data_IF_099672808310
#
_entry.id   IF_099672808310
#
_cell.length_a   1.000
_cell.length_b   1.000
_cell.length_c   1.000
_cell.angle_alpha   90.00
_cell.angle_beta   90.00
_cell.angle_gamma   90.00
#
_symmetry.space_group_name_H-M   'P 1'
#
loop_
_entity.id
_entity.type
_entity.pdbx_description
1 polymer ?
#
# COMPACT_ATOMS: atom_id res chain seq x y z
N UNK A 1 -81.15 -2.58 0.74
CA UNK A 1 -80.28 -4.00 0.75
C UNK A 1 -79.06 -3.58 -0.44
N UNK A 2 -79.34 -3.95 -1.36
CA UNK A 2 -78.34 -3.65 -3.06
C UNK A 2 -77.37 -2.32 -2.65
N UNK A 3 -78.03 -1.20 -2.76
CA UNK A 3 -77.34 -0.06 -2.44
C UNK A 3 -76.09 -0.07 -0.92
N UNK A 4 -76.53 -0.14 -0.11
CA UNK A 4 -75.52 -0.90 0.79
C UNK A 4 -74.50 -1.45 1.01
N UNK A 5 -74.71 -2.79 0.01
CA UNK A 5 -73.98 -3.68 -0.73
C UNK A 5 -72.61 -3.72 -1.00
N UNK A 6 -73.03 -2.03 -2.44
CA UNK A 6 -72.67 -1.63 -3.28
C UNK A 6 -71.10 -0.99 -2.35
N UNK A 7 -72.18 -0.32 -1.68
CA UNK A 7 -71.17 0.67 -0.80
C UNK A 7 -70.18 -0.03 0.00
N UNK A 8 -70.49 -0.98 0.74
CA UNK A 8 -69.55 -1.42 1.25
C UNK A 8 -68.10 -2.27 0.69
N UNK A 9 -68.64 -2.92 -0.39
CA UNK A 9 -68.17 -3.15 -1.93
C UNK A 9 -66.65 -2.40 -2.31
N UNK A 10 -67.11 -1.06 -2.59
CA UNK A 10 -66.55 0.50 -2.66
C UNK A 10 -65.25 0.22 -1.79
N UNK A 11 -65.86 0.45 -0.42
CA UNK A 11 -65.31 0.98 0.61
C UNK A 11 -64.22 -0.45 1.11
N UNK A 12 -64.40 -1.83 0.35
CA UNK A 12 -63.63 -2.63 0.87
C UNK A 12 -62.40 -2.66 -0.15
N UNK A 13 -63.11 -2.78 -2.00
CA UNK A 13 -61.07 -1.90 -2.74
C UNK A 13 -61.01 -0.97 -2.55
N UNK A 14 -61.17 0.63 -1.69
CA UNK A 14 -60.56 1.67 -1.02
C UNK A 14 -59.06 0.81 -0.17
N UNK A 15 -60.12 0.15 0.55
CA UNK A 15 -58.95 -0.41 1.75
C UNK A 15 -57.43 -1.32 1.06
N UNK A 16 -58.32 -2.39 0.01
CA UNK A 16 -57.01 -3.30 -0.72
C UNK A 16 -56.26 -2.56 -1.65
N UNK A 17 -56.72 -0.98 -2.15
CA UNK A 17 -55.36 -0.39 -2.70
C UNK A 17 -54.71 0.14 -2.14
N UNK A 18 -54.68 0.54 -0.39
CA UNK A 18 -53.77 1.46 0.54
C UNK A 18 -52.55 0.09 1.03
N UNK A 19 -52.88 -1.06 0.80
CA UNK A 19 -52.06 -2.12 1.69
C UNK A 19 -51.23 -2.50 0.59
N UNK A 20 -50.70 -1.51 -0.65
CA UNK A 20 -49.52 -2.07 -1.37
C UNK A 20 -48.09 -0.81 -1.14
N UNK A 21 -48.71 -0.16 -0.12
CA UNK A 21 -47.76 0.76 -0.15
C UNK A 21 -46.77 1.16 1.28
N UNK A 22 -46.54 -0.46 1.64
CA UNK A 22 -45.06 -0.92 1.57
C UNK A 22 -44.38 -1.75 0.72
N UNK A 23 -43.58 -1.23 0.09
CA UNK A 23 -42.78 -1.79 -0.82
C UNK A 23 -41.62 -2.12 0.58
N UNK A 24 -41.82 -3.63 1.08
CA UNK A 24 -40.49 -3.82 1.48
C UNK A 24 -39.52 -4.14 0.34
N UNK A 25 -38.22 -3.15 0.73
CA UNK A 25 -37.06 -2.60 0.03
C UNK A 25 -36.65 -4.29 -0.09
N UNK A 26 -36.73 -5.03 -1.46
CA UNK A 26 -36.09 -5.79 -1.37
C UNK A 26 -34.67 -6.09 -1.55
N UNK A 27 -33.85 -4.34 -1.63
CA UNK A 27 -32.35 -4.09 -1.54
C UNK A 27 -31.89 -3.96 0.13
N UNK A 28 -30.91 -4.70 0.28
CA UNK A 28 -30.22 -3.78 1.84
C UNK A 28 -30.57 -2.17 2.00
N UNK A 29 -30.58 -2.06 2.88
CA UNK A 29 -30.39 -0.44 3.34
C UNK A 29 -28.48 -0.02 3.07
N UNK A 30 -28.93 0.83 1.73
CA UNK A 30 -27.54 1.54 1.84
C UNK A 30 -26.91 2.77 2.28
N UNK A 31 -25.87 2.42 2.64
CA UNK A 31 -24.99 3.62 3.44
C UNK A 31 -24.64 4.77 2.39
N UNK A 32 -25.42 5.55 1.82
CA UNK A 32 -24.55 6.20 0.86
C UNK A 32 -25.54 6.22 -0.30
N UNK A 33 -25.88 7.27 -1.52
CA UNK A 33 -26.40 7.92 -2.80
C UNK A 33 -25.96 6.81 -3.71
N UNK A 34 -24.75 6.36 -3.84
CA UNK A 34 -24.25 5.44 -5.15
C UNK A 34 -23.72 4.30 -4.11
N UNK A 35 -23.91 3.09 -4.77
CA UNK A 35 -23.33 2.01 -4.11
C UNK A 35 -21.80 1.64 -4.42
N UNK A 36 -20.75 2.14 -3.35
CA UNK A 36 -19.38 1.71 -3.14
C UNK A 36 -18.97 0.52 -3.07
N UNK A 37 -19.46 -0.21 -3.28
CA UNK A 37 -18.78 -2.22 -3.32
C UNK A 37 -18.60 -2.52 -4.17
N UNK A 38 -18.78 -1.93 -5.41
CA UNK A 38 -18.47 -2.23 -7.04
C UNK A 38 -17.14 -2.45 -6.65
N UNK A 39 -16.52 -3.27 -7.22
CA UNK A 39 -14.78 -3.76 -7.26
C UNK A 39 -14.59 -2.45 -8.48
N UNK A 40 -13.80 -2.46 -8.31
CA UNK A 40 -12.56 -1.43 -9.75
C UNK A 40 -12.20 -2.61 -10.61
N UNK A 41 -12.57 -2.45 -12.11
CA UNK A 41 -12.20 -3.35 -12.75
C UNK A 41 -11.13 -2.51 -13.70
N UNK A 42 -10.24 -1.95 -13.46
CA UNK A 42 -9.38 -0.93 -14.04
C UNK A 42 -8.08 -1.96 -14.24
N UNK A 43 -7.34 -2.08 -15.40
CA UNK A 43 -6.13 -2.53 -15.70
C UNK A 43 -5.33 -1.37 -15.74
N UNK A 44 -3.97 -1.92 -15.29
CA UNK A 44 -2.56 -0.51 -15.64
C UNK A 44 -2.68 -0.23 -16.83
N UNK A 45 -2.29 0.85 -16.80
CA UNK A 45 -1.53 1.16 -18.36
C UNK A 45 -0.41 0.52 -18.66
N UNK A 46 -0.19 0.04 -19.32
CA UNK A 46 1.15 -0.90 -20.00
C UNK A 46 2.20 0.57 -19.61
N UNK A 47 3.50 0.12 -19.63
CA UNK A 47 4.98 0.69 -19.95
C UNK A 47 5.26 0.94 -20.95
N UNK A 48 5.85 1.92 -21.57
CA UNK A 48 5.96 1.92 -22.65
C UNK A 48 7.17 1.04 -23.16
N UNK A 49 7.58 0.62 -24.21
CA UNK A 49 8.47 0.00 -24.84
C UNK A 49 9.39 0.63 -25.44
N UNK A 50 11.00 0.33 -24.48
CA UNK A 50 11.85 1.04 -25.10
C UNK A 50 13.13 -0.12 -25.45
N UNK A 51 13.71 1.06 -26.81
CA UNK A 51 14.52 0.14 -27.52
C UNK A 51 15.84 0.31 -26.40
N UNK A 52 17.04 -0.91 -26.30
CA UNK A 52 18.17 -0.62 -25.89
C UNK A 52 19.45 0.33 -26.08
N UNK A 53 19.07 0.98 -27.43
CA UNK A 53 19.99 2.10 -28.15
C UNK A 53 19.08 3.17 -27.52
N UNK A 54 17.86 3.60 -26.92
CA UNK A 54 17.47 4.33 -27.19
C UNK A 54 17.30 4.90 -25.34
N UNK A 55 17.63 3.95 -25.06
CA UNK A 55 18.15 3.61 -22.92
C UNK A 55 19.42 4.53 -23.18
N UNK A 56 19.93 5.45 -22.79
CA UNK A 56 21.32 6.26 -23.01
C UNK A 56 21.85 6.79 -21.73
N UNK A 57 20.94 6.89 -20.44
CA UNK A 57 21.12 7.02 -19.44
C UNK A 57 20.54 6.89 -18.20
N UNK A 58 21.16 6.53 -17.00
CA UNK A 58 20.32 5.46 -16.61
C UNK A 58 21.02 5.82 -14.50
N UNK A 59 20.19 6.19 -13.61
CA UNK A 59 20.51 6.34 -12.05
C UNK A 59 19.45 5.08 -11.47
N UNK A 60 19.90 4.54 -10.69
CA UNK A 60 19.23 4.13 -9.38
C UNK A 60 19.13 4.53 -8.27
N UNK A 61 18.09 4.69 -7.93
CA UNK A 61 17.62 5.28 -6.62
C UNK A 61 16.29 4.82 -5.56
N UNK A 62 16.97 4.54 -4.31
CA UNK A 62 15.97 4.21 -3.09
C UNK A 62 15.83 4.78 -2.66
N UNK A 63 14.24 4.98 -2.41
CA UNK A 63 13.59 6.10 -1.72
C UNK A 63 13.07 5.50 -0.73
N UNK A 64 12.66 6.23 0.40
CA UNK A 64 11.96 5.92 1.82
C UNK A 64 10.58 7.18 1.58
N UNK A 65 9.53 6.21 1.58
CA UNK A 65 8.13 6.90 2.01
C UNK A 65 7.71 6.53 3.64
N UNK A 66 7.60 7.75 4.18
CA UNK A 66 7.27 7.38 5.78
C UNK A 66 5.93 7.95 5.24
N UNK A 67 4.62 6.13 6.17
CA UNK A 67 3.47 6.96 5.73
C UNK A 67 2.77 7.61 6.83
N UNK A 68 3.69 8.15 7.96
CA UNK A 68 3.12 9.03 8.87
C UNK A 68 2.95 10.57 8.09
N UNK A 69 3.62 10.70 7.16
CA UNK A 69 3.29 11.96 6.90
C UNK A 69 1.88 12.54 5.68
N UNK A 70 1.75 13.64 6.08
CA UNK A 70 0.44 14.15 5.94
C UNK A 70 -0.21 13.39 4.27
N UNK A 71 0.68 13.61 3.47
CA UNK A 71 0.65 12.96 1.76
C UNK A 71 0.45 12.15 1.87
N UNK A 72 1.72 11.15 2.43
CA UNK A 72 1.12 9.65 2.53
C UNK A 72 0.20 8.76 3.54
N UNK A 73 -0.84 9.12 4.18
CA UNK A 73 -1.60 8.79 4.79
C UNK A 73 -2.56 8.01 4.44
N UNK A 74 -2.89 8.46 2.82
CA UNK A 74 -3.96 7.72 2.18
C UNK A 74 -3.36 6.71 1.75
N UNK A 75 -2.10 6.38 2.04
CA UNK A 75 -1.41 4.69 1.77
C UNK A 75 -1.87 3.64 3.34
N UNK A 76 -1.87 4.12 4.40
CA UNK A 76 -1.49 3.80 5.48
C UNK A 76 -3.32 3.62 5.99
N UNK A 77 -4.19 4.97 6.02
CA UNK A 77 -5.38 4.64 6.31
C UNK A 77 -6.31 3.53 5.26
N UNK A 78 -7.89 3.29 5.38
CA UNK A 78 -8.06 2.81 6.99
C UNK A 78 -7.18 1.88 7.71
N UNK A 79 -7.11 1.86 9.09
CA UNK A 79 -6.31 0.25 9.83
C UNK A 79 -7.39 -1.02 9.64
N UNK A 80 -8.85 -0.34 9.66
CA UNK A 80 -10.20 -1.28 9.45
C UNK A 80 -10.64 -1.05 8.47
N UNK A 81 -10.60 -2.25 7.41
CA UNK A 81 -11.37 -2.41 6.32
C UNK A 81 -12.85 -1.99 6.26
N UNK A 82 -13.41 -0.73 5.66
CA UNK A 82 -14.43 -0.48 5.49
C UNK A 82 -14.84 0.11 4.03
N UNK A 83 -16.26 -0.29 3.16
CA UNK A 83 -16.60 0.17 2.00
C UNK A 83 -15.76 -0.86 1.17
N UNK A 84 -14.97 -0.25 0.06
CA UNK A 84 -13.95 -0.91 -0.45
C UNK A 84 -12.33 -0.19 -0.60
N UNK A 85 -12.50 0.76 0.57
CA UNK A 85 -10.90 1.37 0.98
C UNK A 85 -10.28 0.61 2.19
N UNK A 86 -8.95 -0.20 1.63
CA UNK A 86 -8.08 -0.48 2.62
C UNK A 86 -6.63 -0.13 2.46
N UNK A 87 -5.86 -0.56 3.46
CA UNK A 87 -5.01 0.04 3.16
C UNK A 87 -3.92 -0.46 2.40
N UNK A 88 -2.62 0.15 2.18
CA UNK A 88 -1.60 -0.26 1.08
C UNK A 88 -1.17 -2.04 1.19
N UNK A 89 -0.48 -1.63 2.66
CA UNK A 89 -0.19 -3.09 3.12
C UNK A 89 -1.28 -4.21 3.24
N UNK A 90 -2.25 -4.29 3.57
CA UNK A 90 -3.19 -4.97 3.97
C UNK A 90 -3.84 -5.51 2.44
N UNK A 91 -3.73 -4.41 1.14
CA UNK A 91 -4.13 -5.55 -0.07
C UNK A 91 -3.11 -5.91 -0.31
N UNK A 92 -1.91 -5.62 -0.16
CA UNK A 92 -0.42 -6.52 -0.92
C UNK A 92 -0.40 -8.05 0.36
N UNK A 93 -0.78 -7.95 1.37
CA UNK A 93 -0.54 -8.89 2.26
C UNK A 93 -1.63 -10.06 1.67
N UNK A 94 -2.85 -9.73 1.50
CA UNK A 94 -4.06 -10.28 0.82
C UNK A 94 -3.50 -10.61 -0.14
N UNK A 95 -2.85 -10.08 -1.00
CA UNK A 95 -2.68 -10.47 -2.50
C UNK A 95 -1.66 -11.60 -2.12
N UNK A 96 -0.32 -11.67 -1.37
CA UNK A 96 0.48 -12.45 -1.08
C UNK A 96 0.07 -13.92 -0.69
N UNK A 97 -1.37 -13.82 0.45
CA UNK A 97 -1.51 -14.86 0.82
C UNK A 97 -2.17 -15.77 -0.05
N UNK A 98 -3.18 -15.00 -1.23
CA UNK A 98 -3.42 -15.31 -2.18
C UNK A 98 -2.92 -15.95 -3.24
N UNK A 99 -1.92 -15.72 -2.96
CA UNK A 99 -0.64 -15.86 -4.50
C UNK A 99 -1.03 -15.41 -5.75
N UNK A 100 -1.55 -14.40 -5.44
CA UNK A 100 -1.65 -13.34 -6.71
C UNK A 100 -0.23 -12.80 -7.07
N UNK A 101 0.49 -12.45 -5.35
CA UNK A 101 1.71 -11.61 -5.85
C UNK A 101 2.75 -12.69 -4.99
N UNK A 102 4.23 -12.48 -6.02
CA UNK A 102 5.36 -12.80 -4.85
C UNK A 102 5.74 -11.98 -3.96
N UNK A 103 6.30 -12.67 -3.23
CA UNK A 103 6.89 -11.98 -1.86
C UNK A 103 8.57 -12.59 -2.21
N UNK A 104 9.55 -11.77 -2.26
CA UNK A 104 10.95 -11.66 -2.38
C UNK A 104 11.57 -11.53 -0.91
N UNK A 105 12.79 -12.15 -0.70
CA UNK A 105 13.56 -12.16 0.50
C UNK A 105 14.52 -10.84 0.32
N UNK A 106 14.23 -10.22 1.62
CA UNK A 106 14.94 -8.74 1.39
C UNK A 106 15.84 -8.92 2.15
N UNK A 107 16.68 -10.05 3.23
CA UNK A 107 18.17 -10.48 3.30
C UNK A 107 19.39 -10.40 2.67
N UNK A 108 18.84 -10.42 1.57
CA UNK A 108 20.04 -10.25 -0.15
C UNK A 108 20.62 -8.47 0.34
N UNK A 109 21.46 -8.80 0.43
CA UNK A 109 22.41 -7.05 0.22
C UNK A 109 22.08 -6.44 -1.22
N UNK A 110 22.44 -7.63 -2.32
CA UNK A 110 21.57 -6.66 -3.42
C UNK A 110 20.39 -6.64 -3.95
N UNK A 111 19.45 -6.06 -3.00
CA UNK A 111 18.29 -5.80 -3.42
C UNK A 111 17.46 -6.67 -4.23
N UNK A 112 17.46 -7.66 -5.18
CA UNK A 112 17.55 -8.70 -6.45
C UNK A 112 16.48 -9.82 -6.13
N UNK A 113 15.82 -10.09 -6.54
CA UNK A 113 14.49 -10.62 -6.51
C UNK A 113 14.38 -11.83 -7.03
N UNK A 114 15.94 -12.63 -5.93
CA UNK A 114 16.31 -13.70 -6.95
C UNK A 114 15.34 -15.07 -5.70
N UNK A 115 15.04 -14.65 -4.96
CA UNK A 115 14.14 -15.84 -3.61
C UNK A 115 13.33 -15.22 -3.38
N UNK A 116 12.39 -16.07 -4.27
CA UNK A 116 10.82 -15.96 -3.60
C UNK A 116 10.58 -16.85 -2.43
N UNK A 117 9.52 -16.05 -1.57
CA UNK A 117 9.22 -16.90 -0.45
C UNK A 117 7.61 -17.09 -0.69
N UNK A 118 7.32 -17.95 0.09
CA UNK A 118 6.03 -18.25 0.72
C UNK A 118 5.36 -17.76 1.51
N UNK A 119 3.64 -17.09 1.59
CA UNK A 119 3.35 -16.81 2.71
C UNK A 119 3.65 -17.02 4.05
N UNK A 120 3.76 -18.65 3.97
CA UNK A 120 4.19 -19.33 5.58
C UNK A 120 5.37 -18.90 5.56
N UNK A 121 6.48 -18.94 5.02
CA UNK A 121 7.66 -18.59 5.22
C UNK A 121 8.01 -17.07 5.64
N UNK A 122 7.26 -16.15 4.72
CA UNK A 122 7.33 -14.61 4.88
C UNK A 122 6.77 -14.60 6.38
N UNK A 123 5.88 -15.53 6.93
CA UNK A 123 4.96 -14.93 8.46
C UNK A 123 6.14 -15.44 9.41
N UNK A 124 6.59 -16.27 8.77
CA UNK A 124 7.65 -17.04 9.95
C UNK A 124 8.74 -15.94 10.30
N UNK A 125 8.97 -15.51 9.19
CA UNK A 125 10.38 -14.79 9.16
C UNK A 125 9.68 -13.53 10.24
N UNK A 126 8.32 -12.85 10.05
CA UNK A 126 7.95 -11.67 10.25
C UNK A 126 7.58 -11.88 11.34
N UNK A 127 7.00 -13.04 11.80
CA UNK A 127 6.64 -13.57 13.45
C UNK A 127 7.46 -13.23 14.87
N UNK A 128 7.73 -12.86 15.50
CA UNK A 128 8.42 -12.58 16.56
C UNK A 128 8.13 -13.69 17.74
N UNK A 129 8.64 -14.76 18.18
CA UNK A 129 8.40 -15.69 19.16
C UNK A 129 8.92 -15.23 20.27
N UNK A 130 8.04 -14.78 21.40
CA UNK A 130 8.63 -14.13 22.26
C UNK A 130 8.35 -15.02 23.79
N UNK A 131 9.29 -15.61 24.37
CA UNK A 131 8.88 -16.01 25.64
C UNK A 131 8.59 -15.35 27.13
N UNK A 132 7.49 -15.31 27.10
CA UNK A 132 6.75 -14.34 28.37
C UNK A 132 6.74 -15.57 29.66
N UNK A 133 7.24 -15.23 30.59
CA UNK A 133 6.38 -16.33 31.39
C UNK A 133 5.22 -15.50 32.43
N UNK A 134 3.57 -16.28 32.01
CA UNK A 134 2.95 -16.31 32.91
C UNK A 134 2.40 -17.21 33.96
N UNK A 135 2.00 -16.62 35.05
CA UNK A 135 1.49 -17.37 36.46
C UNK A 135 0.36 -17.64 36.13
N UNK A 136 -0.12 -19.01 36.20
CA UNK A 136 -1.57 -19.38 36.73
C UNK A 136 -2.26 -19.03 37.63
N UNK A 137 -3.65 -18.91 37.58
CA UNK A 137 -5.13 -18.10 37.47
C UNK A 137 -5.10 -19.07 38.87
N UNK A 138 -4.80 -20.38 38.99
CA UNK A 138 -5.41 -21.33 40.51
C UNK A 138 -4.03 -21.98 40.91
N UNK A 139 -4.21 -22.04 41.55
CA UNK A 139 -3.35 -23.24 42.35
C UNK A 139 -2.46 -24.23 41.95
N UNK A 140 -0.92 -24.33 42.21
CA UNK A 140 -0.28 -23.63 43.06
C UNK A 140 -0.02 -22.17 42.43
N UNK A 141 0.23 -21.75 41.28
CA UNK A 141 0.33 -20.17 40.49
C UNK A 141 1.57 -20.05 40.58
N UNK A 142 2.02 -21.47 40.37
CA UNK A 142 3.21 -21.33 39.36
C UNK A 142 3.49 -20.67 37.99
N UNK A 143 4.49 -19.93 37.96
CA UNK A 143 4.94 -19.87 36.59
C UNK A 143 5.22 -20.65 35.33
N UNK A 144 4.91 -20.53 34.43
CA UNK A 144 5.20 -20.99 33.14
C UNK A 144 5.44 -20.05 32.09
N UNK A 145 5.95 -20.90 31.12
CA UNK A 145 7.16 -19.97 29.86
C UNK A 145 6.19 -20.71 28.95
N UNK A 146 5.31 -19.25 28.31
CA UNK A 146 4.92 -19.89 27.10
C UNK A 146 5.11 -18.98 26.07
N UNK A 147 4.94 -19.14 24.74
CA UNK A 147 5.22 -18.57 23.54
C UNK A 147 4.41 -18.13 22.84
N UNK A 148 4.47 -16.47 22.90
CA UNK A 148 3.68 -15.37 22.09
C UNK A 148 4.11 -15.29 20.87
N UNK A 149 3.40 -15.70 19.83
CA UNK A 149 3.63 -15.75 18.71
C UNK A 149 2.85 -14.29 18.41
N UNK A 150 4.04 -12.76 18.41
CA UNK A 150 3.46 -11.61 18.37
C UNK A 150 3.52 -11.76 16.51
N UNK A 151 2.21 -11.30 16.03
CA UNK A 151 1.57 -11.24 14.98
C UNK A 151 2.16 -10.00 13.79
N UNK A 152 2.49 -9.99 13.09
CA UNK A 152 2.53 -8.56 12.46
C UNK A 152 1.05 -8.28 12.22
N UNK A 153 0.99 -6.73 12.97
CA UNK A 153 -0.21 -6.20 12.12
C UNK A 153 0.18 -5.28 11.20
N UNK A 154 -0.27 -5.15 9.98
CA UNK A 154 -0.62 -4.30 8.77
C UNK A 154 -0.09 -2.57 9.06
N UNK A 155 -0.91 -2.40 10.60
CA UNK A 155 -0.29 -1.40 11.40
C UNK A 155 0.76 -0.92 11.80
N UNK A 156 1.83 -2.16 11.52
CA UNK A 156 3.40 -2.32 12.46
C UNK A 156 4.11 -1.03 11.51
N UNK A 157 3.85 -1.33 9.95
CA UNK A 157 4.46 -1.04 8.94
C UNK A 157 3.95 0.55 8.53
N UNK A 158 4.82 1.43 8.80
CA UNK A 158 5.16 3.09 8.78
C UNK A 158 5.81 3.54 8.06
N UNK A 159 6.61 2.74 6.95
CA UNK A 159 7.85 2.95 6.09
C UNK A 159 7.57 1.49 4.91
N UNK A 160 8.00 2.38 3.72
CA UNK A 160 8.11 2.07 2.73
C UNK A 160 9.31 2.61 1.78
N UNK A 161 10.01 1.42 1.31
CA UNK A 161 11.60 1.84 0.82
C UNK A 161 10.88 1.20 -1.11
N UNK A 162 11.25 2.25 -1.82
CA UNK A 162 11.21 2.08 -3.34
C UNK A 162 12.26 1.65 -4.02
N UNK A 163 11.94 1.30 -5.14
CA UNK A 163 13.85 0.80 -5.78
C UNK A 163 12.88 1.56 -7.36
N UNK A 164 13.88 2.82 -7.55
CA UNK A 164 13.13 3.18 -9.21
C UNK A 164 14.48 2.82 -10.16
N UNK A 165 14.39 2.99 -11.23
CA UNK A 165 15.55 3.48 -12.20
C UNK A 165 15.08 4.50 -12.60
N UNK A 166 15.55 5.69 -12.98
CA UNK A 166 15.53 6.97 -13.48
C UNK A 166 16.40 6.82 -15.09
N UNK A 167 15.88 7.17 -16.07
CA UNK A 167 16.53 6.89 -17.43
C UNK A 167 15.78 7.76 -18.35
N UNK A 168 16.96 8.45 -19.17
CA UNK A 168 16.68 8.82 -20.33
C UNK A 168 16.10 7.88 -21.79
N UNK A 169 15.10 8.38 -22.08
CA UNK A 169 14.63 8.07 -23.68
C UNK A 169 14.71 9.21 -24.51
N UNK A 170 16.04 8.49 -25.37
CA UNK A 170 16.41 9.27 -26.43
C UNK A 170 15.58 9.21 -27.53
N UNK A 171 13.91 8.31 -28.04
CA UNK A 171 13.24 8.86 -28.93
C UNK A 171 12.31 9.48 -28.29
N UNK A 172 12.08 10.01 -27.02
CA UNK A 172 10.86 10.67 -27.04
C UNK A 172 11.52 12.40 -25.79
N UNK A 173 12.97 11.90 -25.84
CA UNK A 173 13.90 13.02 -25.13
C UNK A 173 12.82 13.33 -23.85
N UNK A 174 12.62 12.73 -23.32
CA UNK A 174 12.14 13.07 -21.42
C UNK A 174 13.19 12.08 -20.66
N UNK A 175 13.63 12.47 -19.63
CA UNK A 175 13.11 11.89 -18.80
C UNK A 175 11.84 10.55 -17.65
N UNK A 176 11.98 9.71 -17.99
CA UNK A 176 11.20 8.79 -17.12
C UNK A 176 12.04 7.89 -16.30
N UNK A 177 10.79 7.10 -14.96
CA UNK A 177 10.93 6.69 -14.01
C UNK A 177 10.27 5.78 -13.48
N UNK A 178 10.81 4.26 -13.52
CA UNK A 178 10.09 3.28 -13.38
C UNK A 178 10.31 3.15 -11.88
N UNK A 179 9.35 2.55 -11.57
CA UNK A 179 9.25 2.15 -10.07
C UNK A 179 9.50 0.26 -10.34
N UNK A 180 10.69 -0.22 -9.97
CA UNK A 180 11.16 -1.83 -10.24
C UNK A 180 10.37 -2.56 -8.86
N UNK A 181 10.40 -1.91 -7.59
CA UNK A 181 10.18 -2.61 -6.29
C UNK A 181 9.78 -2.05 -5.23
N UNK A 182 9.08 -2.45 -4.15
CA UNK A 182 8.64 -1.49 -3.18
C UNK A 182 8.84 -2.76 -1.81
N UNK A 183 9.48 -2.85 -0.55
CA UNK A 183 9.89 -3.17 0.26
C UNK A 183 8.91 -2.53 1.72
N UNK A 184 8.33 -3.19 2.33
CA UNK A 184 7.86 -2.57 3.62
C UNK A 184 9.20 -2.71 4.98
N UNK A 185 8.76 -1.71 5.45
CA UNK A 185 10.13 -1.36 6.59
C UNK A 185 9.17 -1.53 7.67
N UNK A 186 9.93 -1.98 9.13
CA UNK A 186 9.10 -2.62 10.39
C UNK A 186 10.29 -2.01 10.99
N UNK A 187 10.21 -0.59 12.13
CA UNK A 187 11.00 -0.08 13.29
C UNK A 187 11.63 -1.29 14.23
N UNK A 188 12.46 -1.53 14.31
CA UNK A 188 12.85 -2.76 15.38
C UNK A 188 13.15 -1.93 16.99
N UNK A 189 12.37 -2.41 17.90
CA UNK A 189 12.97 -2.07 19.64
C UNK A 189 13.45 -2.95 20.16
N UNK A 190 14.52 -2.32 20.89
CA UNK A 190 14.96 -3.44 22.22
C UNK A 190 14.14 -3.94 23.19
N UNK A 191 14.18 -4.91 23.98
CA UNK A 191 13.29 -5.16 25.06
C UNK A 191 13.67 -4.08 25.85
N UNK A 192 14.28 -2.79 26.18
CA UNK A 192 14.05 -1.92 26.84
C UNK A 192 13.48 -0.69 26.15
N UNK A 193 13.05 -0.83 25.46
CA UNK A 193 11.90 0.11 24.18
C UNK A 193 12.73 0.91 23.31
N UNK A 194 14.23 0.70 23.64
CA UNK A 194 14.45 1.81 22.72
C UNK A 194 14.54 1.43 21.27
N UNK A 195 14.96 2.48 20.79
CA UNK A 195 15.19 1.89 18.93
C UNK A 195 16.42 1.55 18.89
N UNK A 196 16.07 0.33 18.05
CA UNK A 196 17.51 -0.15 17.28
C UNK A 196 18.16 -0.40 15.74
N UNK A 197 16.64 -0.05 15.32
CA UNK A 197 16.85 0.14 13.81
C UNK A 197 15.20 -0.10 12.76
N UNK A 198 15.64 -0.36 11.32
CA UNK A 198 15.13 -0.75 10.69
C UNK A 198 15.22 -1.81 10.27
N UNK A 199 14.04 -2.89 9.98
CA UNK A 199 14.40 -4.16 9.41
C UNK A 199 13.60 -4.27 7.72
N UNK A 200 14.03 -4.28 6.94
CA UNK A 200 13.12 -4.73 5.59
C UNK A 200 12.52 -5.97 5.89
N UNK A 201 11.30 -6.25 4.86
CA UNK A 201 10.79 -7.50 5.69
C UNK A 201 10.43 -8.52 4.35
N UNK A 202 10.59 -8.15 3.12
CA UNK A 202 10.50 -8.92 1.98
C UNK A 202 9.83 -7.58 1.00
N UNK A 203 10.95 -7.75 -0.46
CA UNK A 203 10.26 -7.18 -1.71
C UNK A 203 9.10 -7.61 -2.43
N UNK A 204 8.44 -6.78 -2.47
CA UNK A 204 7.48 -6.93 -4.16
C UNK A 204 8.21 -6.51 -5.35
N UNK A 205 8.18 -6.84 -6.24
CA UNK A 205 8.24 -6.93 -7.80
C UNK A 205 6.88 -5.61 -7.84
N UNK A 206 7.09 -4.36 -8.48
CA UNK A 206 6.17 -3.51 -8.56
C UNK A 206 5.47 -3.86 -9.89
N UNK A 207 5.96 -4.28 -11.15
CA UNK A 207 5.13 -4.32 -12.20
C UNK A 207 4.11 -5.75 -12.02
N UNK A 208 4.37 -6.84 -10.89
CA UNK A 208 3.23 -7.81 -10.90
C UNK A 208 2.14 -6.88 -9.82
N UNK A 209 2.58 -6.14 -9.04
CA UNK A 209 1.73 -5.69 -8.10
C UNK A 209 0.86 -4.83 -8.71
N UNK A 210 1.10 -4.01 -10.04
CA UNK A 210 0.35 -2.91 -10.47
C UNK A 210 -0.98 -3.27 -10.62
N UNK A 211 -1.61 -4.54 -11.62
CA UNK A 211 -2.81 -5.24 -11.64
C UNK A 211 -3.58 -5.38 -10.85
N UNK A 212 -3.09 -5.60 -9.17
CA UNK A 212 -3.68 -5.58 -8.08
C UNK A 212 -4.22 -4.15 -7.77
N UNK A 213 -2.95 -2.86 -7.62
CA UNK A 213 -3.09 -1.92 -7.03
C UNK A 213 -4.33 -0.90 -8.13
N UNK A 214 -4.34 -1.22 -9.51
CA UNK A 214 -5.44 -1.23 -10.21
C UNK A 214 -6.77 -1.39 -9.66
N UNK A 215 -6.99 -2.28 -8.87
CA UNK A 215 -8.11 -2.74 -8.50
C UNK A 215 -8.48 -2.37 -7.57
N UNK A 216 -7.69 -1.90 -6.53
CA UNK A 216 -7.70 -1.15 -5.20
C UNK A 216 -7.91 0.17 -5.11
N UNK A 217 -9.21 0.53 -4.75
CA UNK A 217 -9.22 2.42 -4.53
C UNK A 217 -8.60 2.69 -3.63
N UNK A 218 -7.73 3.96 -3.31
CA UNK A 218 -7.16 4.69 -2.25
C UNK A 218 -8.54 5.85 -1.79
N UNK A 219 -8.17 5.92 -0.62
CA UNK A 219 -9.25 7.15 0.21
C UNK A 219 -8.38 8.26 -0.34
N UNK A 220 -9.57 9.55 -1.13
CA UNK A 220 -9.14 10.24 -1.41
C UNK A 220 -10.01 11.12 -0.58
N UNK A 221 -9.39 12.30 0.42
CA UNK A 221 -9.47 13.01 1.41
C UNK A 221 -10.60 14.24 0.95
N UNK A 222 -10.26 14.76 -0.27
CA UNK A 222 -11.23 16.55 -0.81
C UNK A 222 -12.12 15.58 -1.89
N UNK A 223 -12.19 14.43 -2.17
CA UNK A 223 -13.31 14.24 -3.10
C UNK A 223 -13.74 12.66 -3.48
N UNK A 224 -14.62 12.37 -2.54
CA UNK A 224 -15.22 10.89 -2.38
C UNK A 224 -16.13 10.23 -3.95
N UNK A 225 -16.18 11.50 -4.60
CA UNK A 225 -16.58 10.47 -5.86
C UNK A 225 -15.45 10.35 -6.99
N UNK A 226 -14.42 10.87 -6.67
CA UNK A 226 -13.01 10.94 -7.53
C UNK A 226 -12.34 9.49 -7.33
N UNK A 227 -13.15 8.21 -7.70
CA UNK A 227 -12.12 7.02 -7.50
C UNK A 227 -10.13 6.55 -8.10
N UNK A 228 -9.60 6.99 -6.77
CA UNK A 228 -8.33 6.78 -7.32
C UNK A 228 -7.78 6.01 -6.95
N UNK A 229 -6.76 5.10 -7.88
CA UNK A 229 -6.40 3.84 -7.48
C UNK A 229 -4.94 3.76 -7.39
N UNK A 230 -4.36 3.16 -6.40
CA UNK A 230 -3.17 2.60 -5.75
C UNK A 230 -1.79 3.12 -7.07
N UNK A 231 -2.19 2.79 -8.43
CA UNK A 231 -1.62 2.36 -9.23
C UNK A 231 -1.64 4.03 -9.65
N UNK A 232 -2.81 4.84 -10.20
CA UNK A 232 -2.89 6.10 -10.47
C UNK A 232 -1.95 6.66 -9.15
N UNK A 233 -1.64 6.45 -7.89
CA UNK A 233 -1.46 7.32 -6.80
C UNK A 233 0.25 7.51 -6.85
N UNK A 234 0.80 5.74 -7.53
CA UNK A 234 2.21 5.85 -7.94
C UNK A 234 2.90 6.35 -8.81
N UNK A 235 1.91 6.11 -9.78
CA UNK A 235 2.02 6.45 -11.49
C UNK A 235 2.12 8.00 -11.16
N UNK A 236 1.53 8.56 -11.00
CA UNK A 236 1.01 10.24 -10.59
C UNK A 236 2.35 10.82 -9.68
N UNK A 237 2.77 9.91 -8.94
CA UNK A 237 4.01 10.29 -8.28
C UNK A 237 3.11 11.15 -6.41
N UNK A 238 1.74 10.88 -6.05
CA UNK A 238 1.13 11.50 -5.36
C UNK A 238 1.90 11.03 -3.64
N UNK A 239 3.34 10.94 -3.40
CA UNK A 239 4.00 10.91 -2.17
C UNK A 239 4.83 11.65 -2.52
N UNK A 240 4.73 11.64 -0.62
CA UNK A 240 6.33 12.37 -0.67
C UNK A 240 7.50 11.21 -0.30
N UNK A 241 8.63 11.62 -0.30
CA UNK A 241 10.00 10.44 0.22
C UNK A 241 11.02 11.10 -0.09
N UNK A 242 12.18 10.68 0.69
CA UNK A 242 13.39 10.90 0.94
C UNK A 242 14.33 10.00 0.08
N UNK A 243 15.70 10.28 -0.43
CA UNK A 243 16.30 9.34 -0.75
C UNK A 243 17.51 8.98 -0.08
N UNK A 244 17.39 7.42 0.11
CA UNK A 244 18.25 6.81 0.77
C UNK A 244 19.47 6.27 0.66
N UNK A 245 19.67 6.07 -0.84
CA UNK A 245 20.76 5.31 -1.26
C UNK A 245 20.52 6.05 -3.03
N UNK A 246 21.79 5.55 -3.59
CA UNK A 246 22.09 6.11 -4.72
C UNK A 246 22.97 4.91 -5.14
N UNK A 247 22.60 4.43 -6.69
CA UNK A 247 23.92 3.73 -6.77
C UNK A 247 25.36 4.34 -7.44
N UNK A 248 26.16 3.65 -6.65
CA UNK A 248 27.14 3.99 -6.07
C UNK A 248 28.49 3.28 -6.29
N UNK A 249 29.54 3.03 -6.46
CA UNK A 249 30.54 2.27 -6.60
C UNK A 249 30.53 1.34 -5.62
N UNK A 250 30.47 2.05 -4.32
CA UNK A 250 30.91 1.19 -2.98
C UNK A 250 29.59 0.74 -2.27
N UNK A 251 28.59 0.62 -2.99
CA UNK A 251 26.91 0.55 -2.52
C UNK A 251 26.73 1.00 -1.26
N UNK A 252 26.90 2.02 -0.77
CA UNK A 252 26.98 2.38 0.28
C UNK A 252 25.76 3.41 0.31
N UNK A 253 25.04 3.49 1.26
CA UNK A 253 23.56 4.37 2.02
C UNK A 253 24.24 5.71 2.14
N UNK A 254 23.65 6.97 2.21
CA UNK A 254 23.91 7.84 2.37
C UNK A 254 24.16 8.08 4.03
N UNK A 255 23.28 7.34 4.78
CA UNK A 255 23.79 7.54 6.40
C UNK A 255 24.88 6.49 6.81
N UNK A 256 25.55 5.83 5.76
CA UNK A 256 26.95 5.26 5.81
C UNK A 256 28.30 5.98 5.88
N UNK A 257 27.85 7.40 4.98
CA UNK A 257 29.07 8.81 5.09
C UNK A 257 28.69 9.98 5.24
N UNK A 258 27.45 10.04 5.21
CA UNK A 258 27.02 11.17 6.03
C UNK A 258 25.85 11.39 6.62
N UNK A 259 25.68 11.80 8.30
CA UNK A 259 25.07 11.64 9.15
C UNK A 259 24.71 12.58 9.75
N UNK A 260 23.11 12.65 10.50
CA UNK A 260 22.30 13.50 10.97
C UNK A 260 22.03 14.58 9.55
N UNK A 261 22.17 15.85 10.01
CA UNK A 261 21.85 16.88 9.11
C UNK A 261 22.20 16.67 7.83
N UNK A 262 23.41 16.25 7.69
CA UNK A 262 24.28 16.16 6.35
C UNK A 262 23.86 15.31 5.65
N UNK A 263 22.96 14.11 6.22
CA UNK A 263 22.69 12.92 5.63
C UNK A 263 21.42 13.41 4.71
N UNK A 264 20.35 14.43 5.08
CA UNK A 264 19.37 15.35 4.57
C UNK A 264 19.49 15.86 3.74
N UNK A 265 20.58 17.00 3.86
CA UNK A 265 21.45 17.82 2.75
C UNK A 265 21.38 17.17 1.37
N UNK A 266 22.39 15.79 1.93
CA UNK A 266 22.87 15.00 0.41
C UNK A 266 21.86 14.63 -0.08
N UNK A 267 20.80 14.14 0.26
CA UNK A 267 19.34 13.30 -0.11
C UNK A 267 18.72 14.33 -0.84
N UNK A 268 18.84 16.25 -0.58
CA UNK A 268 18.29 17.03 -1.03
C UNK A 268 18.61 17.32 -1.94
N UNK A 269 20.29 17.20 -2.03
CA UNK A 269 21.04 17.47 -2.89
C UNK A 269 20.96 16.66 -4.06
N UNK A 270 20.81 14.84 -3.88
CA UNK A 270 20.58 14.44 -4.77
C UNK A 270 19.03 14.46 -5.95
N UNK A 271 18.56 15.06 -4.77
CA UNK A 271 16.59 15.24 -5.53
C UNK A 271 16.86 16.67 -6.71
N UNK A 272 17.83 17.62 -5.88
CA UNK A 272 17.83 18.67 -7.02
C UNK A 272 18.81 18.49 -8.06
N UNK A 273 19.74 17.88 -7.93
CA UNK A 273 20.65 17.24 -9.39
C UNK A 273 19.88 16.49 -10.33
N UNK A 274 18.86 15.87 -9.81
CA UNK A 274 18.07 14.77 -10.58
C UNK A 274 17.08 16.12 -11.68
N UNK A 275 16.70 16.95 -10.59
CA UNK A 275 15.72 17.88 -11.05
C UNK A 275 16.86 19.24 -12.25
N UNK A 276 17.41 19.29 -11.99
CA UNK A 276 18.38 19.95 -12.55
C UNK A 276 18.62 19.44 -14.01
N UNK A 277 19.11 18.24 -13.78
CA UNK A 277 19.09 17.33 -15.24
C UNK A 277 17.96 17.40 -15.97
N UNK A 278 17.23 17.48 -15.50
CA UNK A 278 15.85 17.11 -15.89
C UNK A 278 15.50 18.40 -16.86
N UNK A 279 15.74 19.64 -16.33
CA UNK A 279 15.82 20.88 -16.79
C UNK A 279 16.91 21.61 -17.96
N UNK A 280 17.66 20.96 -17.78
CA UNK A 280 18.76 21.23 -18.79
C UNK A 280 18.52 20.73 -19.96
N UNK A 281 17.90 19.29 -20.09
CA UNK A 281 17.26 18.37 -21.11
C UNK A 281 15.84 19.88 -22.30
N UNK A 282 15.39 20.50 -21.38
CA UNK A 282 14.55 21.69 -21.74
C UNK A 282 15.37 22.42 -22.29
N UNK A 283 16.56 22.97 -21.79
CA UNK A 283 17.24 24.00 -22.45
C UNK A 283 17.45 24.08 -23.67
N UNK A 284 17.48 24.39 -24.72
CA UNK A 284 18.18 24.71 -26.53
C UNK A 284 18.30 26.07 -26.65
#
# INVERSE_FOLDING_TARGET
MKKNILILAILLLFIAVSSNAQQIMNTPPRDGVVDRTEKMDKKPIPYPWIRNADYVWEKRIWRVIDMREKMNQPMYYPETPHNNWRSFMTIMMDAIKEGSLTAYDASSPTDEFISPMSFKELMSKVEKADSMQLQRSYPPYDFYDTVILKKLNTTDIKKLRIKEDWFFDKQRSMLEVRIIGICPIVDVFNDDGTYRGQRPLFWIYFPEARPIMAKSEVFNRFNGAAKLTYDDFFWKRMFSSYVYKVDNQYDRKIMEYATGMDAILESERIKEELFNFEQQLWEY
#
